data_IF_940924548533
#
_entry.id   IF_940924548533
#
_cell.length_a   1.000
_cell.length_b   1.000
_cell.length_c   1.000
_cell.angle_alpha   90.00
_cell.angle_beta   90.00
_cell.angle_gamma   90.00
#
_symmetry.space_group_name_H-M   'P 1'
#
loop_
_entity.id
_entity.type
_entity.pdbx_description
1 polymer ?
#
# COMPACT_ATOMS: atom_id res chain seq x y z
N UNK A 1 -2.23 12.55 -21.79
CA UNK A 1 -1.65 11.91 -19.82
C UNK A 1 -2.99 10.92 -19.72
N UNK A 2 -2.33 9.46 -19.14
CA UNK A 2 -3.40 8.51 -18.94
C UNK A 2 -4.38 8.97 -18.14
N UNK A 3 -5.39 8.48 -17.71
CA UNK A 3 -5.96 9.05 -16.55
C UNK A 3 -5.54 7.90 -15.21
N UNK A 4 -5.97 8.41 -14.08
CA UNK A 4 -5.02 7.53 -12.97
C UNK A 4 -5.59 6.17 -12.91
N UNK A 5 -6.88 6.04 -13.07
CA UNK A 5 -8.00 4.81 -12.70
C UNK A 5 -6.74 3.58 -13.77
N UNK A 6 -6.32 3.94 -14.36
CA UNK A 6 -5.84 2.71 -15.58
C UNK A 6 -4.31 2.92 -14.94
N UNK A 7 -3.80 3.78 -14.91
CA UNK A 7 -2.90 3.66 -14.32
C UNK A 7 -2.78 3.07 -12.62
N UNK A 8 -3.65 3.05 -12.16
CA UNK A 8 -3.28 2.05 -10.71
C UNK A 8 -3.76 0.68 -11.14
N UNK A 9 -4.60 0.91 -11.66
CA UNK A 9 -4.95 -0.97 -12.30
C UNK A 9 -4.04 -1.64 -12.47
N UNK A 10 -3.15 -0.74 -13.77
CA UNK A 10 -1.76 -1.38 -14.71
C UNK A 10 -0.66 -2.15 -13.45
N UNK A 11 -0.43 -0.58 -12.67
CA UNK A 11 0.14 -0.73 -11.53
C UNK A 11 -0.43 -2.19 -10.42
N UNK A 12 -1.28 -2.27 -9.89
CA UNK A 12 -1.95 -3.64 -9.14
C UNK A 12 -1.57 -4.77 -9.67
N UNK A 13 -1.71 -4.99 -10.92
CA UNK A 13 -1.69 -6.07 -11.73
C UNK A 13 -0.07 -6.22 -11.82
N UNK A 14 0.49 -5.53 -12.00
CA UNK A 14 2.25 -5.79 -11.82
C UNK A 14 2.59 -5.66 -10.86
N UNK A 15 2.03 -5.40 -9.49
CA UNK A 15 2.30 -5.85 -8.74
C UNK A 15 2.29 -7.10 -8.38
N UNK A 16 0.53 -7.51 -8.41
CA UNK A 16 0.26 -8.96 -8.09
C UNK A 16 0.89 -9.82 -9.27
N UNK A 17 1.75 -9.71 -9.70
CA UNK A 17 2.82 -10.44 -10.68
C UNK A 17 4.08 -10.60 -10.50
N UNK A 18 4.20 -9.33 -9.49
CA UNK A 18 5.81 -9.16 -9.01
C UNK A 18 5.46 -10.42 -7.59
N UNK A 19 4.87 -10.07 -6.73
CA UNK A 19 4.64 -10.80 -5.92
C UNK A 19 4.40 -12.44 -5.94
N UNK A 20 3.69 -12.80 -7.11
CA UNK A 20 3.33 -14.20 -7.47
C UNK A 20 4.77 -14.99 -7.94
N UNK A 21 5.45 -13.66 -8.75
CA UNK A 21 6.99 -14.30 -8.89
C UNK A 21 7.61 -14.79 -7.71
N UNK A 22 7.96 -13.70 -6.51
CA UNK A 22 8.52 -13.79 -5.15
C UNK A 22 7.78 -15.02 -4.40
N UNK A 23 6.85 -15.63 -4.28
CA UNK A 23 6.35 -16.74 -4.06
C UNK A 23 6.38 -17.86 -4.33
N UNK A 24 6.67 -18.13 -5.80
CA UNK A 24 7.06 -19.52 -6.66
C UNK A 24 9.06 -18.87 -6.32
N UNK A 25 9.54 -18.31 -5.92
CA UNK A 25 10.81 -18.31 -5.49
C UNK A 25 10.80 -18.84 -3.95
N UNK A 26 9.99 -18.18 -3.53
CA UNK A 26 10.09 -18.64 -1.96
C UNK A 26 9.80 -20.01 -1.60
N UNK A 27 8.85 -20.45 -2.23
CA UNK A 27 8.19 -21.77 -2.32
C UNK A 27 9.98 -22.55 -1.65
N UNK A 28 10.69 -22.51 -2.69
CA UNK A 28 11.88 -23.62 -2.43
C UNK A 28 12.59 -23.08 -1.18
N UNK A 29 12.73 -22.11 -0.77
CA UNK A 29 13.17 -21.92 0.66
C UNK A 29 12.61 -22.43 1.60
N UNK A 30 10.92 -22.04 1.65
CA UNK A 30 10.11 -22.55 2.76
C UNK A 30 10.08 -24.29 2.65
N UNK A 31 10.13 -24.96 1.67
CA UNK A 31 10.05 -26.51 1.90
C UNK A 31 11.20 -26.94 2.17
N UNK A 32 12.59 -26.22 2.63
CA UNK A 32 13.91 -26.55 2.67
C UNK A 32 13.70 -26.06 4.70
N UNK A 33 13.08 -24.72 5.16
CA UNK A 33 13.63 -24.32 6.33
C UNK A 33 12.10 -24.70 7.49
N UNK A 34 11.14 -24.93 7.01
CA UNK A 34 10.18 -24.98 7.34
C UNK A 34 9.07 -26.36 6.99
N UNK A 35 8.48 -26.77 8.32
CA UNK A 35 6.99 -28.19 8.19
C UNK A 35 6.95 -27.67 7.08
N UNK A 36 5.91 -28.80 6.68
CA UNK A 36 4.87 -28.97 5.63
C UNK A 36 3.47 -28.26 6.32
N UNK A 37 2.99 -27.16 5.74
CA UNK A 37 2.22 -26.51 5.56
C UNK A 37 2.37 -25.09 6.52
N UNK A 38 3.56 -24.83 7.61
CA UNK A 38 4.15 -24.08 8.36
C UNK A 38 4.21 -22.63 6.84
N UNK A 39 3.59 -21.45 7.21
CA UNK A 39 3.34 -20.25 6.45
C UNK A 39 3.70 -18.95 7.11
N UNK A 40 5.21 -18.83 7.69
CA UNK A 40 5.42 -17.87 8.67
C UNK A 40 5.38 -16.89 8.17
N UNK A 41 4.79 -16.06 7.13
CA UNK A 41 4.71 -14.63 6.59
C UNK A 41 3.87 -14.53 5.82
N UNK A 42 2.62 -15.20 5.67
CA UNK A 42 1.11 -15.37 5.69
C UNK A 42 1.39 -14.62 3.99
N UNK A 43 2.18 -15.41 3.39
CA UNK A 43 2.52 -15.42 1.78
C UNK A 43 1.37 -15.70 0.80
N UNK A 44 0.28 -16.29 1.22
CA UNK A 44 -0.77 -16.13 0.21
C UNK A 44 -1.55 -15.13 0.47
N UNK A 45 -1.95 -14.56 1.80
CA UNK A 45 -2.53 -13.65 2.58
C UNK A 45 -1.95 -11.90 1.54
N UNK A 46 -1.02 -12.09 1.58
CA UNK A 46 -0.28 -11.18 1.26
C UNK A 46 -0.74 -10.94 -0.48
N UNK A 47 -0.72 -12.09 -1.36
CA UNK A 47 -0.79 -12.07 -2.68
C UNK A 47 -2.43 -11.47 -3.26
N UNK A 48 -3.47 -12.15 -1.98
CA UNK A 48 -4.38 -11.79 -2.25
C UNK A 48 -5.06 -10.82 -1.90
N UNK A 49 -4.54 -9.86 -1.18
CA UNK A 49 -4.43 -8.35 -0.78
C UNK A 49 -4.04 -7.70 -1.84
N UNK A 50 -3.04 -8.26 -2.52
CA UNK A 50 -2.34 -7.36 -3.91
C UNK A 50 -3.78 -7.31 -5.15
N UNK A 51 -4.18 -8.29 -5.41
CA UNK A 51 -5.54 -8.90 -6.20
C UNK A 51 -6.87 -8.26 -6.31
N UNK A 52 -6.69 -8.06 -4.68
CA UNK A 52 -8.37 -7.49 -4.26
C UNK A 52 -8.15 -6.04 -3.77
N UNK A 53 -6.80 -5.02 -4.05
CA UNK A 53 -6.71 -4.17 -4.27
C UNK A 53 -7.78 -3.08 -4.86
N UNK A 54 -8.24 -2.05 -4.47
CA UNK A 54 -9.65 -1.47 -5.48
C UNK A 54 -9.55 0.08 -5.05
N UNK A 55 -9.63 0.65 -5.85
CA UNK A 55 -9.57 2.72 -5.69
C UNK A 55 -11.07 2.69 -4.96
N UNK A 56 -10.74 3.48 -3.54
CA UNK A 56 -11.92 3.62 -3.40
C UNK A 56 -11.93 5.52 -3.48
N UNK A 57 -11.04 6.34 -3.54
CA UNK A 57 -11.38 7.68 -4.07
C UNK A 57 -10.33 8.11 -4.62
N UNK A 58 -10.19 9.19 -5.58
CA UNK A 58 -9.50 10.12 -6.39
C UNK A 58 -9.53 11.84 -5.77
N UNK A 59 -8.53 12.00 -5.05
CA UNK A 59 -8.48 13.52 -5.18
C UNK A 59 -7.24 14.19 -5.58
N UNK A 60 -7.80 15.34 -5.99
CA UNK A 60 -6.37 16.47 -6.34
C UNK A 60 -5.71 17.34 -5.40
N UNK A 61 -4.37 17.25 -5.33
CA UNK A 61 -3.68 17.75 -3.90
C UNK A 61 -2.72 18.41 -4.57
N UNK A 62 -3.05 19.78 -5.34
CA UNK A 62 -2.26 20.95 -5.99
C UNK A 62 -1.80 20.54 -7.31
N UNK A 63 -0.17 19.98 -7.44
CA UNK A 63 0.37 18.99 -7.98
C UNK A 63 0.38 17.51 -8.12
N UNK A 64 -0.33 16.97 -7.10
CA UNK A 64 -0.55 15.76 -6.73
C UNK A 64 -1.60 15.07 -7.19
N UNK A 65 -1.77 13.95 -7.20
CA UNK A 65 -3.27 13.34 -7.34
C UNK A 65 -2.90 12.18 -6.25
N UNK A 66 -3.93 11.94 -5.50
CA UNK A 66 -4.07 11.58 -4.36
C UNK A 66 -5.26 10.48 -4.52
N UNK A 67 -4.46 9.06 -4.96
CA UNK A 67 -5.17 7.64 -4.78
C UNK A 67 -5.89 6.70 -3.20
N UNK A 68 -6.61 6.59 -2.77
CA UNK A 68 -6.71 6.04 -1.51
C UNK A 68 -7.73 4.89 -2.41
N UNK A 69 -6.98 4.00 -1.75
CA UNK A 69 -7.54 2.41 -2.18
C UNK A 69 -7.69 1.60 -0.77
N UNK A 70 -8.32 0.31 -1.22
CA UNK A 70 -9.07 -0.18 0.07
C UNK A 70 -8.25 -2.29 -0.46
N UNK A 71 -8.05 -2.71 0.56
CA UNK A 71 -8.10 -3.93 0.01
C UNK A 71 -8.17 -5.26 1.39
N UNK A 72 -8.41 -6.29 1.61
CA UNK A 72 -9.05 -7.12 2.32
C UNK A 72 -7.52 -8.17 2.63
N UNK A 73 -6.76 -8.20 3.62
CA UNK A 73 -5.90 -8.68 4.15
C UNK A 73 -5.90 -9.54 5.60
N UNK A 74 -6.40 -11.03 5.10
CA UNK A 74 -6.72 -11.77 6.20
C UNK A 74 -8.35 -11.78 6.73
N UNK A 75 -9.06 -10.89 7.69
CA UNK A 75 -10.12 -10.19 7.93
C UNK A 75 -10.45 -8.86 8.12
N UNK A 76 -8.74 -7.83 7.95
CA UNK A 76 -8.85 -6.31 8.46
C UNK A 76 -8.97 -5.64 6.74
N UNK A 77 -9.77 -4.92 6.52
CA UNK A 77 -9.84 -3.61 5.71
C UNK A 77 -8.80 -3.03 6.05
N UNK A 78 -7.61 -2.98 4.88
CA UNK A 78 -6.68 -2.30 4.51
C UNK A 78 -7.12 -0.57 3.78
N UNK A 79 -6.54 0.07 4.42
CA UNK A 79 -6.45 1.39 3.23
C UNK A 79 -5.10 1.90 2.81
N UNK A 80 -4.63 1.72 1.44
CA UNK A 80 -3.28 3.02 1.43
C UNK A 80 -3.76 4.23 0.92
N UNK A 81 -3.07 5.02 0.83
CA UNK A 81 -3.02 6.54 -0.10
C UNK A 81 -1.41 6.77 -0.57
N UNK A 82 -2.01 6.85 -2.25
CA UNK A 82 -0.56 6.73 -2.91
C UNK A 82 -0.60 8.23 -3.12
N UNK A 83 0.48 8.96 -3.33
CA UNK A 83 0.36 9.96 -3.66
C UNK A 83 1.22 10.26 -5.41
N UNK A 84 0.78 10.60 -6.24
CA UNK A 84 1.24 10.47 -7.63
C UNK A 84 1.34 11.82 -8.37
N UNK A 85 2.59 12.17 -8.83
CA UNK A 85 3.03 12.85 -9.68
C UNK A 85 2.67 13.04 -11.42
N UNK A 86 2.02 13.76 -11.90
CA UNK A 86 1.84 13.50 -13.41
C UNK A 86 3.26 13.62 -13.80
N UNK A 87 4.45 12.93 -14.77
CA UNK A 87 5.60 12.86 -15.69
C UNK A 87 5.43 11.98 -16.99
N UNK A 88 5.94 12.79 -17.68
CA UNK A 88 6.27 12.32 -19.28
C UNK A 88 5.19 11.39 -19.92
N UNK A 89 3.76 12.10 -19.72
CA UNK A 89 2.17 11.91 -19.76
C UNK A 89 1.80 10.62 -19.31
N UNK A 90 2.70 10.22 -17.80
CA UNK A 90 2.43 8.98 -17.18
C UNK A 90 2.54 9.83 -15.79
N UNK A 91 1.86 8.55 -15.07
CA UNK A 91 2.39 8.95 -13.51
C UNK A 91 3.16 8.18 -13.09
N UNK A 92 3.98 8.75 -11.78
CA UNK A 92 4.42 7.95 -11.02
C UNK A 92 4.14 8.10 -9.17
N UNK A 93 4.41 7.62 -8.97
CA UNK A 93 3.67 6.89 -7.07
C UNK A 93 5.09 7.63 -6.47
N UNK A 94 5.41 8.65 -5.58
CA UNK A 94 6.05 10.01 -4.78
C UNK A 94 5.99 9.33 -3.48
N UNK A 95 4.50 8.79 -3.27
CA UNK A 95 4.53 8.71 -1.42
C UNK A 95 3.38 7.02 -1.68
N UNK A 96 3.39 6.51 -0.60
CA UNK A 96 2.23 5.36 -0.47
C UNK A 96 2.50 5.58 1.30
N UNK A 97 1.69 5.83 2.12
CA UNK A 97 1.19 5.64 3.07
C UNK A 97 -0.42 4.32 3.35
N UNK A 98 -0.40 3.97 4.80
CA UNK A 98 -1.40 2.99 5.09
C UNK A 98 -1.72 3.75 6.16
N UNK A 99 -2.96 3.41 6.27
CA UNK A 99 -4.09 3.64 6.94
C UNK A 99 -4.00 3.33 8.55
N UNK A 100 -3.53 4.17 9.51
CA UNK A 100 -2.78 3.65 11.00
C UNK A 100 -3.91 2.92 11.79
N UNK A 101 -3.47 1.60 12.11
CA UNK A 101 -4.50 0.65 12.69
C UNK A 101 -4.17 1.33 14.16
N UNK A 102 -3.07 1.49 14.64
CA UNK A 102 -3.27 2.23 15.87
C UNK A 102 -4.34 3.45 16.92
N UNK A 103 -4.63 4.05 15.59
CA UNK A 103 -5.32 5.04 16.06
C UNK A 103 -6.73 5.22 15.38
N UNK A 104 -7.00 4.06 14.34
CA UNK A 104 -7.92 3.40 13.50
C UNK A 104 -8.22 4.60 12.94
N UNK A 105 -7.24 5.35 12.19
CA UNK A 105 -7.61 6.61 10.98
C UNK A 105 -7.71 7.92 11.52
N UNK A 106 -7.51 7.86 12.82
CA UNK A 106 -8.32 8.94 13.05
C UNK A 106 -7.37 10.45 14.18
N UNK A 107 -6.03 9.56 14.09
CA UNK A 107 -5.07 10.75 14.22
C UNK A 107 -4.85 10.45 16.21
N UNK A 108 -6.25 10.26 16.36
CA UNK A 108 -5.68 10.52 17.91
C UNK A 108 -6.06 9.21 18.85
N UNK A 109 -5.33 9.32 19.76
CA UNK A 109 -5.70 7.72 20.58
C UNK A 109 -6.43 8.11 21.66
N UNK A 110 -6.90 9.43 22.13
CA UNK A 110 -8.04 10.06 22.85
C UNK A 110 -8.22 11.06 22.60
N UNK A 111 -9.56 12.05 23.10
CA UNK A 111 -9.86 13.11 21.77
C UNK A 111 -8.95 14.30 21.93
N UNK A 112 -7.74 14.14 22.98
CA UNK A 112 -6.99 15.54 23.19
C UNK A 112 -5.02 15.18 22.61
N UNK A 113 -5.26 13.68 23.07
CA UNK A 113 -3.93 12.98 22.74
C UNK A 113 -3.73 12.67 21.25
N UNK A 114 -2.50 13.16 20.22
CA UNK A 114 -2.12 12.86 18.85
C UNK A 114 -1.79 11.66 18.71
N UNK A 115 -2.12 10.62 17.80
CA UNK A 115 -1.27 9.44 17.66
C UNK A 115 0.35 9.33 17.42
N UNK A 116 0.84 9.52 18.27
CA UNK A 116 2.59 9.00 18.41
C UNK A 116 2.42 7.91 16.76
N UNK A 117 2.40 7.08 16.23
CA UNK A 117 2.21 6.47 15.49
C UNK A 117 2.66 7.40 13.87
N UNK A 118 1.56 8.36 13.86
CA UNK A 118 0.98 8.54 12.42
C UNK A 118 1.18 10.23 12.70
N UNK A 119 1.97 10.69 14.20
CA UNK A 119 1.92 12.01 14.03
C UNK A 119 0.72 13.02 13.93
N UNK A 120 -0.52 12.61 14.71
CA UNK A 120 -1.95 12.98 14.12
C UNK A 120 -2.47 12.84 13.08
N UNK A 121 -1.93 12.43 12.13
CA UNK A 121 -2.38 12.43 10.55
C UNK A 121 -3.61 11.30 10.37
N UNK A 122 -3.68 10.15 11.11
CA UNK A 122 -4.10 9.36 10.73
C UNK A 122 -3.61 8.13 9.34
N UNK A 123 -2.35 8.42 9.02
CA UNK A 123 -1.41 7.86 7.95
C UNK A 123 -0.75 7.46 8.34
N UNK A 124 0.32 6.03 8.25
CA UNK A 124 1.54 6.18 8.51
C UNK A 124 2.43 6.21 7.14
N UNK A 125 3.64 6.71 7.09
CA UNK A 125 4.44 6.77 5.78
C UNK A 125 5.21 5.06 5.60
N UNK A 126 4.73 4.40 4.59
CA UNK A 126 5.28 3.53 4.16
C UNK A 126 6.55 3.34 3.45
N UNK A 127 6.68 4.26 2.31
CA UNK A 127 7.55 4.22 1.59
C UNK A 127 7.48 6.29 1.03
N UNK A 128 8.31 7.25 1.11
CA UNK A 128 8.48 8.05 0.28
C UNK A 128 9.18 8.34 -0.50
N UNK A 129 9.40 9.31 -1.99
CA UNK A 129 10.41 9.61 -2.31
C UNK A 129 11.45 10.73 -1.45
N UNK A 130 12.94 10.07 -1.62
CA UNK A 130 13.81 10.59 -1.22
C UNK A 130 13.65 12.10 -1.23
N UNK A 131 13.60 12.88 0.00
CA UNK A 131 13.47 14.77 -0.42
C UNK A 131 14.92 15.00 -0.92
N UNK A 132 14.75 15.25 -2.22
CA UNK A 132 16.38 15.59 -2.36
C UNK A 132 17.29 16.50 -1.47
N UNK A 133 18.15 16.15 -1.32
CA UNK A 133 19.27 16.98 -0.58
C UNK A 133 19.29 18.07 -1.70
N UNK A 134 19.31 19.74 -1.18
CA UNK A 134 19.51 20.63 -1.78
C UNK A 134 21.59 20.41 -1.52
#
# INVERSE_FOLDING_TARGET
MQPVEDFMHEFFQAHADVERAKLAAYRSFRDRFFVDGYEPFGTYELRHSCEAERIVSVAKAGLRTVVTTSTVYWSLQLQFRYSLLARGGSWVITKVEAFCKVCNGSGRFTHDRRCTRCDGKGWEVLAAEPIGSN
#
